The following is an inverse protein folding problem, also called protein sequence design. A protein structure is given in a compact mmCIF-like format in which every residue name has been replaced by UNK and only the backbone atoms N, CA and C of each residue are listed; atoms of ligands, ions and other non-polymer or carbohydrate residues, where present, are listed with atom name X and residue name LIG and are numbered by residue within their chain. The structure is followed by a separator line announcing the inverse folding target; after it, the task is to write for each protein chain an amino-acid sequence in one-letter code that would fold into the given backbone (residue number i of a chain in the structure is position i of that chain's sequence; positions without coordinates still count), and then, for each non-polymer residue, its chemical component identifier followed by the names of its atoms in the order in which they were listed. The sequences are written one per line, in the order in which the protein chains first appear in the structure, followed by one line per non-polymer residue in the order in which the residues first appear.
data_IF_623953881706
#
_entry.id   IF_623953881706
#
_cell.length_a   1.000
_cell.length_b   1.000
_cell.length_c   1.000
_cell.angle_alpha   90.00
_cell.angle_beta   90.00
_cell.angle_gamma   90.00
#
_symmetry.space_group_name_H-M   'P 1'
#
loop_
_entity.id
_entity.type
_entity.pdbx_description
1 polymer ?
#
# COMPACT_ATOMS: atom_id res chain seq x y z
N UNK A 1 -38.18 -2.49 4.02
CA UNK A 1 -37.44 -2.33 5.71
C UNK A 1 -36.76 -3.66 6.24
N UNK A 2 -37.50 -4.41 6.29
CA UNK A 2 -37.57 -5.77 6.88
C UNK A 2 -37.07 -6.36 6.58
N UNK A 3 -36.54 -6.79 4.99
CA UNK A 3 -35.80 -7.21 4.08
C UNK A 3 -34.36 -6.82 4.29
N UNK A 4 -33.87 -5.22 4.35
CA UNK A 4 -32.71 -4.93 4.78
C UNK A 4 -32.11 -5.30 5.59
N UNK A 5 -32.61 -5.00 6.47
CA UNK A 5 -32.02 -5.53 7.91
C UNK A 5 -32.25 -7.05 8.09
N UNK A 6 -32.77 -8.18 7.70
CA UNK A 6 -32.57 -9.60 7.45
C UNK A 6 -31.52 -9.63 6.48
N UNK A 7 -31.35 -8.78 5.42
CA UNK A 7 -29.44 -9.19 4.49
C UNK A 7 -28.48 -8.60 5.32
N UNK A 8 -28.71 -7.55 6.08
CA UNK A 8 -27.38 -7.05 7.17
C UNK A 8 -27.35 -8.09 7.86
N UNK A 9 -28.03 -8.63 8.47
CA UNK A 9 -27.97 -9.41 9.68
C UNK A 9 -27.33 -10.70 9.34
N UNK A 10 -27.89 -11.03 8.27
CA UNK A 10 -26.94 -12.43 7.47
C UNK A 10 -25.77 -12.06 7.13
N UNK A 11 -25.25 -11.02 6.39
CA UNK A 11 -24.03 -10.28 6.05
C UNK A 11 -23.03 -10.51 7.60
N UNK A 12 -24.02 -9.78 8.73
CA UNK A 12 -23.04 -9.79 9.73
C UNK A 12 -22.74 -11.13 10.05
N UNK A 13 -23.87 -12.18 10.19
CA UNK A 13 -23.74 -13.14 11.17
C UNK A 13 -22.59 -14.12 9.83
N UNK A 14 -22.30 -13.82 9.07
CA UNK A 14 -21.74 -15.40 8.05
C UNK A 14 -20.38 -14.33 8.11
N UNK A 15 -20.61 -13.28 8.33
CA UNK A 15 -18.84 -12.67 8.35
C UNK A 15 -18.04 -12.79 9.79
N UNK A 16 -19.51 -12.83 10.78
CA UNK A 16 -18.69 -12.63 11.83
C UNK A 16 -18.52 -14.03 12.32
N UNK A 17 -19.05 -15.44 11.94
CA UNK A 17 -19.02 -17.08 12.31
C UNK A 17 -17.51 -17.02 10.85
N UNK A 18 -17.38 -16.64 9.50
CA UNK A 18 -16.19 -16.88 9.39
C UNK A 18 -15.04 -16.39 9.74
N UNK A 19 -14.80 -15.27 10.48
CA UNK A 19 -14.45 -14.36 11.60
C UNK A 19 -13.48 -15.17 12.45
N UNK A 20 -14.32 -16.10 13.48
CA UNK A 20 -13.67 -17.23 14.00
C UNK A 20 -13.07 -18.83 13.15
N UNK A 21 -13.41 -18.74 12.18
CA UNK A 21 -12.91 -19.74 11.68
C UNK A 21 -11.27 -19.38 10.46
N UNK A 22 -11.21 -17.98 10.09
CA UNK A 22 -10.16 -17.33 9.33
C UNK A 22 -9.15 -17.28 10.70
N UNK A 23 -9.35 -16.97 11.64
CA UNK A 23 -8.34 -16.67 12.73
C UNK A 23 -8.04 -18.08 13.34
N UNK A 24 -8.18 -19.17 12.49
CA UNK A 24 -7.83 -20.91 13.47
C UNK A 24 -6.55 -20.96 12.08
N UNK A 25 -6.96 -20.25 11.16
CA UNK A 25 -6.02 -20.60 9.95
C UNK A 25 -4.53 -19.80 9.93
N UNK A 26 -3.55 -21.20 10.15
CA UNK A 26 -1.88 -20.19 9.99
C UNK A 26 -1.61 -19.68 8.57
N UNK A 27 -2.81 -19.48 7.99
CA UNK A 27 -2.14 -18.50 6.48
C UNK A 27 -2.77 -17.33 6.33
N UNK A 28 -2.12 -16.77 6.14
CA UNK A 28 -2.32 -15.01 6.46
C UNK A 28 -3.00 -14.72 5.06
N UNK A 29 -4.31 -13.63 5.30
CA UNK A 29 -5.11 -13.62 4.10
C UNK A 29 -4.82 -13.25 2.75
N UNK A 30 -3.48 -12.80 2.39
CA UNK A 30 -3.23 -12.80 1.18
C UNK A 30 -3.07 -14.59 0.39
N UNK A 31 -2.45 -15.34 1.52
CA UNK A 31 -2.55 -16.68 0.49
C UNK A 31 -3.40 -17.32 0.49
N UNK A 32 -4.77 -16.74 1.60
CA UNK A 32 -6.33 -17.71 1.39
C UNK A 32 -6.65 -16.92 0.28
N UNK A 33 -6.72 -15.53 0.40
CA UNK A 33 -7.55 -15.34 -1.19
C UNK A 33 -6.72 -15.23 -2.76
N UNK A 34 -5.24 -15.60 -2.37
CA UNK A 34 -4.36 -16.74 -3.82
C UNK A 34 -4.81 -17.57 -3.84
N UNK A 35 -5.02 -18.37 -3.03
CA UNK A 35 -5.54 -20.17 -3.17
C UNK A 35 -7.10 -19.86 -3.36
N UNK A 36 -8.00 -18.79 -2.57
CA UNK A 36 -9.47 -19.05 -3.79
C UNK A 36 -9.36 -18.50 -5.20
N UNK A 37 -8.65 -17.44 -5.43
CA UNK A 37 -8.33 -17.11 -6.79
C UNK A 37 -7.48 -18.03 -7.89
N UNK A 38 -6.96 -19.32 -7.07
CA UNK A 38 -6.37 -20.47 -8.10
C UNK A 38 -7.71 -21.43 -8.32
N UNK A 39 -8.55 -21.63 -7.36
CA UNK A 39 -9.42 -22.30 -7.50
C UNK A 39 -10.73 -22.16 -7.96
N UNK A 40 -10.60 -20.51 -8.19
CA UNK A 40 -11.85 -20.00 -9.10
C UNK A 40 -11.96 -19.42 -10.46
N UNK A 41 -10.09 -19.20 -10.49
CA UNK A 41 -9.45 -19.25 -11.97
C UNK A 41 -9.75 -19.97 -12.98
N UNK A 42 -9.08 -19.70 -14.16
CA UNK A 42 -9.12 -21.04 -15.07
C UNK A 42 -8.83 -22.44 -14.49
N UNK A 43 -8.04 -22.45 -13.81
CA UNK A 43 -7.40 -24.02 -13.37
C UNK A 43 -8.41 -24.57 -12.51
N UNK A 44 -9.27 -24.36 -11.73
CA UNK A 44 -10.31 -24.79 -11.52
C UNK A 44 -11.81 -24.81 -12.20
N UNK A 45 -12.58 -23.68 -11.59
CA UNK A 45 -14.12 -23.36 -12.07
C UNK A 45 -14.48 -22.70 -12.92
N UNK A 46 -13.10 -22.12 -14.27
CA UNK A 46 -13.60 -21.38 -15.36
C UNK A 46 -13.96 -20.04 -15.10
N UNK A 47 -13.93 -19.15 -14.27
CA UNK A 47 -14.51 -18.07 -14.20
C UNK A 47 -13.92 -17.36 -15.21
N UNK A 48 -14.51 -16.26 -15.68
CA UNK A 48 -13.72 -15.43 -16.36
C UNK A 48 -12.67 -14.84 -15.27
N UNK A 49 -11.33 -14.91 -15.97
CA UNK A 49 -10.32 -14.06 -15.73
C UNK A 49 -10.61 -12.20 -15.95
N UNK A 50 -10.59 -11.75 -14.73
CA UNK A 50 -10.22 -9.99 -14.86
C UNK A 50 -9.10 -9.97 -15.79
N UNK A 51 -8.73 -9.67 -16.88
CA UNK A 51 -7.60 -8.99 -17.67
C UNK A 51 -6.59 -7.79 -16.53
N UNK A 52 -5.75 -7.61 -16.89
CA UNK A 52 -4.50 -6.66 -16.56
C UNK A 52 -5.41 -5.37 -16.52
N UNK A 53 -6.30 -4.87 -17.51
CA UNK A 53 -6.46 -3.85 -18.08
C UNK A 53 -8.09 -4.05 -17.89
N UNK A 54 -8.80 -4.39 -16.98
CA UNK A 54 -10.10 -4.29 -16.52
C UNK A 54 -10.37 -2.88 -15.93
N UNK A 55 -10.91 -2.07 -15.87
CA UNK A 55 -11.52 -0.96 -15.36
C UNK A 55 -12.01 -1.29 -14.23
N UNK A 56 -13.09 -2.00 -14.15
CA UNK A 56 -13.35 -2.99 -12.71
C UNK A 56 -12.26 -3.00 -11.71
N UNK A 57 -10.93 -4.06 -12.17
CA UNK A 57 -9.98 -3.97 -11.09
C UNK A 57 -9.15 -2.49 -10.99
N UNK A 58 -8.73 -2.19 -11.56
CA UNK A 58 -8.05 -0.26 -11.65
C UNK A 58 -9.27 0.31 -10.54
N UNK A 59 -10.40 0.59 -10.86
CA UNK A 59 -11.56 1.34 -9.90
C UNK A 59 -11.31 0.55 -8.22
N UNK A 60 -11.24 -0.52 -8.56
CA UNK A 60 -11.62 -1.50 -7.26
C UNK A 60 -10.21 -1.50 -6.31
N UNK A 61 -9.00 -1.35 -7.08
CA UNK A 61 -7.63 -1.09 -6.18
C UNK A 61 -7.22 -0.08 -5.86
N UNK A 62 -7.55 0.71 -6.65
CA UNK A 62 -7.99 2.91 -6.40
C UNK A 62 -8.82 2.96 -4.94
N UNK A 63 -9.41 2.71 -5.21
CA UNK A 63 -10.50 2.93 -4.21
C UNK A 63 -10.48 2.29 -2.98
N UNK A 64 -9.45 0.51 -3.30
CA UNK A 64 -9.05 -0.35 -1.72
C UNK A 64 -7.64 0.51 -1.53
N UNK A 65 -6.97 1.20 -2.17
CA UNK A 65 -5.44 1.51 -1.77
C UNK A 65 -5.28 2.73 -1.43
N UNK A 66 -6.49 3.31 -1.72
CA UNK A 66 -6.17 4.59 -1.38
C UNK A 66 -6.48 5.27 0.04
N UNK A 67 -7.55 4.47 0.67
CA UNK A 67 -7.65 4.61 1.96
C UNK A 67 -6.83 4.14 2.88
N UNK A 68 -6.29 2.68 1.99
CA UNK A 68 -5.26 2.29 3.24
C UNK A 68 -4.43 2.67 3.67
N UNK A 69 -3.85 3.45 2.13
CA UNK A 69 -2.69 4.39 2.34
C UNK A 69 -2.85 5.46 2.92
N UNK A 70 -3.48 5.86 3.54
CA UNK A 70 -4.37 7.13 3.84
C UNK A 70 -4.22 6.83 5.64
N UNK A 71 -4.97 5.23 5.87
CA UNK A 71 -4.82 5.00 7.49
C UNK A 71 -3.47 4.59 7.64
N UNK A 72 -2.43 4.27 6.64
CA UNK A 72 -1.35 4.18 7.09
C UNK A 72 -0.24 5.46 7.25
N UNK A 73 -0.35 6.29 6.38
CA UNK A 73 -0.14 7.65 7.02
C UNK A 73 -0.53 8.10 7.87
N UNK A 74 -1.99 7.79 8.12
CA UNK A 74 -2.60 8.24 9.44
C UNK A 74 -1.91 8.03 10.82
N UNK A 75 -1.44 7.03 10.82
CA UNK A 75 -0.84 5.94 11.74
C UNK A 75 0.33 6.64 12.14
N UNK A 76 1.16 7.15 11.32
CA UNK A 76 2.56 7.66 11.32
C UNK A 76 2.44 8.79 12.09
N UNK A 77 3.28 8.54 13.08
CA UNK A 77 4.21 9.33 14.29
C UNK A 77 4.68 10.26 14.26
N UNK A 78 4.74 11.39 13.15
CA UNK A 78 6.03 12.67 12.82
C UNK A 78 6.57 12.90 13.95
N UNK A 79 5.90 13.09 15.22
CA UNK A 79 6.36 13.24 16.37
C UNK A 79 7.73 12.83 16.77
N UNK A 80 7.68 11.30 16.64
CA UNK A 80 8.78 10.31 17.34
C UNK A 80 10.21 10.25 16.04
N UNK A 81 9.43 10.77 14.70
CA UNK A 81 10.09 10.83 13.51
C UNK A 81 11.45 12.07 13.83
N UNK A 82 10.91 13.18 14.20
CA UNK A 82 11.86 14.08 14.57
C UNK A 82 12.99 13.89 15.33
N UNK A 83 12.96 12.97 16.64
CA UNK A 83 14.51 12.94 17.47
C UNK A 83 15.34 11.66 16.49
N UNK A 84 14.84 11.42 15.65
CA UNK A 84 16.09 10.78 14.95
C UNK A 84 16.04 10.15 13.47
N UNK A 85 16.00 11.95 12.67
CA UNK A 85 15.64 11.62 11.14
C UNK A 85 16.49 11.04 10.31
N UNK A 86 17.98 10.92 10.92
CA UNK A 86 18.78 10.70 10.40
C UNK A 86 18.63 9.00 10.01
N UNK A 87 18.53 8.32 10.56
CA UNK A 87 17.89 6.74 10.61
C UNK A 87 16.74 6.32 9.58
N UNK A 88 15.50 7.08 9.78
CA UNK A 88 14.24 6.68 8.61
C UNK A 88 15.36 7.29 7.30
N UNK A 89 15.82 8.46 7.08
CA UNK A 89 15.90 9.00 5.93
C UNK A 89 17.37 8.12 5.15
N UNK A 90 18.36 7.25 5.81
CA UNK A 90 19.30 6.62 5.05
C UNK A 90 18.49 5.51 4.96
N UNK A 91 17.51 4.70 5.70
CA UNK A 91 16.67 3.41 5.46
C UNK A 91 15.88 3.64 4.69
N UNK A 92 15.51 4.77 4.58
CA UNK A 92 14.63 4.80 2.87
C UNK A 92 15.00 5.26 2.05
N UNK A 93 15.81 5.96 1.92
CA UNK A 93 16.91 6.31 0.58
C UNK A 93 17.42 5.16 0.27
N UNK A 94 18.78 5.19 1.20
CA UNK A 94 19.81 4.24 0.21
C UNK A 94 19.69 2.77 0.67
N UNK A 95 18.83 2.46 2.10
CA UNK A 95 18.89 0.89 1.94
C UNK A 95 17.29 0.65 1.11
N UNK A 96 16.28 1.13 1.15
CA UNK A 96 15.02 0.86 0.02
C UNK A 96 15.83 0.89 -1.53
N UNK A 97 16.28 1.92 -1.88
CA UNK A 97 17.27 1.62 -3.23
C UNK A 97 18.52 0.31 -3.36
N UNK A 98 18.45 0.23 -2.37
CA UNK A 98 19.91 -1.26 -2.18
C UNK A 98 18.42 -2.60 -2.72
N UNK A 99 17.81 -2.69 -1.81
CA UNK A 99 16.74 -3.84 -2.00
C UNK A 99 16.44 -3.61 -3.60
N UNK A 100 15.63 -2.49 -3.71
CA UNK A 100 15.59 -2.96 -4.85
C UNK A 100 16.07 -3.07 -6.09
N UNK A 101 17.64 -2.44 -6.22
CA UNK A 101 18.71 -2.89 -6.55
C UNK A 101 19.14 -4.14 -6.58
N UNK A 102 19.21 -4.91 -5.59
CA UNK A 102 19.26 -6.47 -5.26
C UNK A 102 18.03 -7.19 -5.80
N UNK A 103 16.63 -6.63 -6.01
CA UNK A 103 15.52 -7.23 -6.42
C UNK A 103 15.79 -7.28 -8.16
N UNK A 104 15.93 -6.52 -8.68
CA UNK A 104 16.15 -5.69 -10.10
C UNK A 104 17.72 -6.71 -10.70
N UNK A 105 18.49 -6.80 -10.11
CA UNK A 105 20.19 -6.98 -11.02
C UNK A 105 19.30 -8.70 -11.07
N UNK A 106 19.14 -9.60 -10.60
CA UNK A 106 18.69 -10.76 -10.37
C UNK A 106 18.01 -10.77 -11.67
N UNK A 107 16.93 -10.35 -11.76
CA UNK A 107 15.91 -10.36 -13.22
C UNK A 107 16.34 -9.97 -14.52
N UNK A 108 17.66 -8.90 -14.35
CA UNK A 108 17.32 -8.40 -15.38
C UNK A 108 18.67 -9.41 -16.31
N UNK A 109 19.78 -9.49 -15.06
CA UNK A 109 20.77 -10.67 -15.63
C UNK A 109 20.44 -12.21 -15.81
N UNK A 110 19.54 -12.46 -14.43
CA UNK A 110 19.20 -14.03 -15.35
C UNK A 110 18.09 -14.22 -15.93
N UNK A 111 17.15 -13.85 -15.82
CA UNK A 111 15.66 -13.51 -16.66
C UNK A 111 16.16 -13.01 -17.76
N UNK A 112 16.99 -12.18 -18.16
CA UNK A 112 16.96 -11.22 -19.13
C UNK A 112 15.96 -10.32 -19.23
N UNK A 113 15.33 -9.49 -18.20
CA UNK A 113 14.00 -8.22 -18.42
C UNK A 113 14.96 -6.96 -18.60
N UNK A 114 14.21 -6.48 -19.53
CA UNK A 114 14.92 -4.93 -19.73
C UNK A 114 14.79 -4.50 -18.25
N UNK A 115 16.35 -3.54 -18.36
CA UNK A 115 16.39 -2.86 -17.39
C UNK A 115 15.40 -2.25 -16.24
N UNK A 116 14.22 -1.31 -16.73
CA UNK A 116 12.99 -0.81 -16.44
C UNK A 116 12.16 -1.31 -15.90
N UNK A 117 11.59 -2.42 -16.34
CA UNK A 117 11.15 -3.90 -15.89
C UNK A 117 11.81 -4.20 -14.85
N UNK A 118 13.07 -4.50 -14.94
CA UNK A 118 13.51 -5.33 -13.36
C UNK A 118 13.56 -4.03 -12.46
N UNK A 119 14.12 -2.81 -12.64
CA UNK A 119 13.60 -2.27 -11.32
C UNK A 119 12.35 -1.93 -11.32
N UNK A 120 11.03 -1.79 -11.90
CA UNK A 120 10.20 -1.69 -11.24
C UNK A 120 9.32 -3.48 -10.30
N UNK A 121 9.83 -4.14 -11.18
CA UNK A 121 9.69 -6.08 -10.11
C UNK A 121 10.20 -5.26 -9.00
N UNK A 122 12.03 -5.14 -9.33
CA UNK A 122 12.39 -4.80 -7.75
C UNK A 122 11.63 -3.87 -6.98
N UNK A 123 11.19 -2.94 -7.48
CA UNK A 123 10.47 -2.06 -6.28
C UNK A 123 9.43 -2.21 -5.93
N UNK A 124 8.10 -3.46 -6.47
CA UNK A 124 7.22 -4.02 -6.26
C UNK A 124 7.71 -5.07 -4.78
N UNK A 125 9.14 -5.65 -5.57
CA UNK A 125 9.55 -6.73 -4.15
C UNK A 125 10.01 -5.89 -3.16
N UNK A 126 10.64 -4.81 -3.06
CA UNK A 126 11.04 -3.89 -2.14
C UNK A 126 10.02 -3.26 -1.21
N UNK A 127 8.75 -2.98 -1.87
CA UNK A 127 7.44 -2.39 -0.98
C UNK A 127 6.97 -3.41 -0.08
N UNK A 128 7.50 -3.38 1.48
CA UNK A 128 7.11 -4.57 2.18
C UNK A 128 5.61 -4.52 2.90
N UNK A 129 5.07 -5.33 2.57
CA UNK A 129 3.57 -4.83 3.15
C UNK A 129 3.29 -5.04 4.37
N UNK A 130 2.59 -3.20 4.59
CA UNK A 130 2.74 -3.58 6.33
C UNK A 130 1.15 -4.68 6.74
N UNK A 131 0.48 -5.16 5.85
CA UNK A 131 -0.58 -5.97 6.09
C UNK A 131 -0.06 -7.06 6.57
N UNK A 132 1.04 -7.95 6.51
CA UNK A 132 2.09 -8.94 6.51
C UNK A 132 2.85 -9.41 7.74
N UNK A 133 3.05 -7.61 8.03
CA UNK A 133 3.75 -7.16 9.11
C UNK A 133 2.86 -6.95 10.06
N UNK A 134 1.84 -6.82 10.27
CA UNK A 134 0.58 -6.22 10.86
C UNK A 134 -0.04 -7.83 11.90
N UNK A 135 0.23 -8.79 11.35
CA UNK A 135 0.55 -10.50 11.22
C UNK A 135 1.04 -10.65 12.77
N UNK A 136 3.01 -10.21 12.33
CA UNK A 136 3.56 -10.35 13.16
C UNK A 136 3.73 -9.66 14.24
N UNK A 137 3.32 -8.26 14.00
CA UNK A 137 2.47 -7.26 15.19
C UNK A 137 1.95 -7.62 15.81
N UNK A 138 1.05 -8.64 15.91
CA UNK A 138 0.07 -9.35 16.20
C UNK A 138 0.60 -10.24 17.77
N UNK A 139 1.39 -10.77 17.55
CA UNK A 139 2.35 -10.94 18.51
C UNK A 139 3.09 -10.25 19.59
N UNK A 140 2.26 -10.78 20.85
CA UNK A 140 2.88 -10.23 22.04
C UNK A 140 4.06 -9.92 22.31
N UNK A 141 4.39 -11.24 21.58
CA UNK A 141 6.18 -11.11 22.20
C UNK A 141 7.59 -10.58 21.87
N UNK A 142 6.53 -9.02 20.86
CA UNK A 142 7.35 -7.95 20.07
C UNK A 142 7.27 -6.91 20.99
N UNK A 143 8.48 -6.02 21.64
CA UNK A 143 8.25 -5.18 22.61
C UNK A 143 7.63 -4.11 21.65
N UNK A 144 6.98 -3.18 22.25
CA UNK A 144 6.25 -2.51 21.64
C UNK A 144 6.84 -1.13 21.09
N UNK A 145 8.40 -0.90 21.49
CA UNK A 145 9.34 0.26 20.93
C UNK A 145 9.55 -0.91 19.31
N UNK A 146 9.72 -1.76 18.94
CA UNK A 146 9.79 -2.72 18.13
C UNK A 146 8.83 -2.57 17.01
N UNK A 147 7.52 -2.78 17.51
CA UNK A 147 6.56 -2.90 17.01
C UNK A 147 6.01 -1.47 16.21
N UNK A 148 6.31 -0.57 16.74
CA UNK A 148 7.05 1.21 16.40
C UNK A 148 7.60 1.49 15.59
N UNK A 149 8.54 0.98 15.78
CA UNK A 149 9.94 1.62 14.65
C UNK A 149 9.41 0.41 13.51
N UNK A 150 8.83 -1.11 13.19
CA UNK A 150 8.31 -1.57 12.20
C UNK A 150 7.09 -1.11 11.18
N UNK A 151 5.95 -0.31 12.16
CA UNK A 151 5.39 0.20 11.66
C UNK A 151 5.64 1.37 10.84
N UNK A 152 6.50 2.75 11.48
CA UNK A 152 6.93 3.54 10.73
C UNK A 152 7.34 3.23 9.30
N UNK A 153 8.52 1.90 9.69
CA UNK A 153 9.48 1.57 8.91
C UNK A 153 9.03 1.29 7.40
N UNK A 154 7.62 0.21 7.90
CA UNK A 154 6.70 -0.10 6.43
C UNK A 154 5.97 0.74 5.73
N UNK A 155 5.43 2.07 6.92
CA UNK A 155 4.43 3.10 6.03
C UNK A 155 5.56 3.90 5.45
N UNK A 156 6.57 4.49 5.68
CA UNK A 156 7.57 5.41 5.26
C UNK A 156 7.72 4.75 3.93
N UNK A 157 8.37 3.08 3.57
CA UNK A 157 8.33 2.60 2.98
C UNK A 157 7.69 2.78 1.48
N UNK A 158 6.01 2.44 1.84
CA UNK A 158 5.21 2.77 0.67
C UNK A 158 4.78 4.00 0.74
N UNK A 159 5.63 4.96 1.24
CA UNK A 159 5.37 6.67 0.42
C UNK A 159 6.58 6.65 -0.04
N UNK A 160 7.86 6.04 -0.18
CA UNK A 160 8.95 6.38 -1.16
C UNK A 160 8.70 5.17 -2.40
N UNK A 161 8.36 4.30 -2.40
CA UNK A 161 7.90 3.02 -3.27
C UNK A 161 7.45 3.36 -4.45
N UNK A 162 6.25 3.94 -4.19
CA UNK A 162 4.87 4.59 -4.58
C UNK A 162 5.70 5.30 -5.95
N UNK A 163 5.98 6.57 -5.47
CA UNK A 163 6.48 7.77 -6.43
C UNK A 163 7.47 7.00 -7.50
N UNK A 164 8.25 6.05 -6.56
CA UNK A 164 9.38 5.50 -7.93
C UNK A 164 9.24 4.84 -8.28
N UNK A 165 8.10 3.74 -8.37
CA UNK A 165 6.91 3.07 -9.19
C UNK A 165 6.90 3.18 -10.18
N UNK A 166 6.39 4.69 -9.79
CA UNK A 166 5.20 5.02 -10.82
C UNK A 166 6.20 6.05 -11.81
N UNK A 167 7.37 6.66 -11.37
CA UNK A 167 8.46 6.96 -12.49
C UNK A 167 9.06 5.94 -13.08
N UNK A 168 9.21 5.07 -13.05
CA UNK A 168 9.81 4.12 -12.99
C UNK A 168 9.33 3.13 -14.61
N UNK A 169 7.60 3.43 -14.05
CA UNK A 169 6.63 3.29 -15.03
C UNK A 169 6.59 4.51 -16.23
N UNK A 170 6.22 5.86 -15.92
CA UNK A 170 6.45 6.32 -17.06
C UNK A 170 7.53 6.28 -17.93
N UNK A 171 8.80 5.82 -17.35
CA UNK A 171 10.13 6.05 -18.37
C UNK A 171 9.77 4.36 -18.95
N UNK A 172 8.86 3.56 -18.37
CA UNK A 172 8.85 2.49 -19.37
C UNK A 172 7.94 2.32 -20.49
N UNK A 173 6.66 3.33 -20.37
CA UNK A 173 5.90 3.87 -20.93
C UNK A 173 5.80 4.98 -22.08
N UNK A 174 6.68 5.65 -21.69
CA UNK A 174 7.24 6.65 -22.88
C UNK A 174 6.38 8.01 -22.60
N UNK A 175 5.29 7.23 -21.73
CA UNK A 175 3.90 8.57 -21.96
C UNK A 175 4.79 9.84 -21.31
N UNK A 176 6.15 10.17 -20.68
CA UNK A 176 6.59 11.48 -20.50
C UNK A 176 8.00 12.05 -21.66
N UNK A 177 7.25 12.24 -22.73
CA UNK A 177 7.83 12.58 -23.96
C UNK A 177 9.62 13.50 -23.79
N UNK A 178 9.49 14.67 -23.54
CA UNK A 178 10.40 16.00 -22.80
C UNK A 178 10.49 16.20 -22.42
N UNK A 179 11.82 16.88 -21.57
CA UNK A 179 12.30 17.11 -20.02
C UNK A 179 11.59 18.06 -19.40
N UNK A 180 10.89 19.18 -20.26
CA UNK A 180 9.78 20.20 -19.76
C UNK A 180 8.43 18.93 -19.07
N UNK A 181 8.29 18.33 -19.67
CA UNK A 181 6.95 16.85 -19.33
C UNK A 181 7.43 16.48 -18.38
N UNK A 182 8.82 16.18 -18.24
CA UNK A 182 9.49 15.43 -17.03
C UNK A 182 9.58 16.62 -15.64
N UNK A 183 9.80 17.47 -15.90
CA UNK A 183 9.56 19.17 -14.57
C UNK A 183 8.11 18.95 -14.13
N UNK A 184 7.63 18.89 -15.52
CA UNK A 184 5.80 19.00 -14.78
C UNK A 184 5.41 17.61 -13.66
N UNK A 185 5.90 16.80 -14.63
CA UNK A 185 5.27 15.13 -13.72
C UNK A 185 5.89 14.79 -12.62
N UNK A 186 6.99 15.71 -12.34
CA UNK A 186 7.96 15.80 -11.17
C UNK A 186 7.48 16.66 -10.00
N UNK A 187 7.11 17.35 -10.59
CA UNK A 187 6.32 18.67 -9.56
C UNK A 187 4.62 18.04 -9.55
N UNK A 188 4.36 17.54 -10.24
CA UNK A 188 2.77 16.81 -10.22
C UNK A 188 2.81 16.10 -9.01
N UNK A 189 3.78 15.30 -9.36
CA UNK A 189 3.84 14.00 -8.39
C UNK A 189 4.80 14.02 -7.22
N UNK A 190 5.59 14.80 -6.84
CA UNK A 190 6.38 15.20 -5.89
C UNK A 190 5.83 16.66 -5.01
N UNK A 191 5.45 17.12 -5.69
CA UNK A 191 5.20 18.72 -5.00
C UNK A 191 3.88 18.84 -4.89
N UNK A 192 2.79 19.17 -6.02
CA UNK A 192 1.25 19.54 -6.05
C UNK A 192 0.34 18.20 -5.08
N UNK A 193 0.55 16.96 -5.41
CA UNK A 193 0.21 15.74 -4.87
C UNK A 193 -0.02 16.19 -3.33
N UNK A 194 1.55 16.10 -2.81
CA UNK A 194 1.99 16.14 -1.37
C UNK A 194 1.05 17.68 -0.79
N UNK A 195 1.03 18.40 -1.69
CA UNK A 195 0.77 19.65 -1.30
C UNK A 195 -0.94 20.09 -1.12
N UNK A 196 -1.45 19.23 -2.19
CA UNK A 196 -3.07 19.18 -2.35
C UNK A 196 -3.69 18.18 -0.80
N UNK A 197 -2.51 16.98 -0.88
CA UNK A 197 -2.82 16.16 0.26
C UNK A 197 -3.10 16.89 1.86
N UNK A 198 -1.56 17.45 1.79
CA UNK A 198 -1.56 18.32 3.15
C UNK A 198 -2.56 19.99 3.08
N UNK A 199 -2.99 20.08 2.42
CA UNK A 199 -4.27 21.49 1.94
C UNK A 199 -5.37 20.83 2.67
N UNK A 200 -5.62 19.31 2.48
CA UNK A 200 -7.25 18.89 2.25
C UNK A 200 -6.85 18.31 3.86
N UNK A 201 -6.08 17.26 4.23
CA UNK A 201 -5.81 16.95 5.96
C UNK A 201 -6.12 17.82 6.93
N UNK A 202 -5.66 19.10 6.35
CA UNK A 202 -5.19 20.15 7.34
C UNK A 202 -6.61 20.91 7.27
N UNK A 203 -7.24 21.22 6.25
CA UNK A 203 -8.89 21.87 6.32
C UNK A 203 -9.72 20.64 7.18
N UNK A 204 -9.06 19.46 7.06
CA UNK A 204 -10.21 18.63 7.68
C UNK A 204 -9.57 18.26 8.70
N UNK A 205 -8.87 18.21 9.37
CA UNK A 205 -8.29 18.71 10.82
C UNK A 205 -8.70 19.75 11.82
N UNK A 206 -9.01 21.12 10.93
CA UNK A 206 -9.57 22.35 11.45
C UNK A 206 -10.78 22.06 11.89
N UNK A 207 -11.46 21.93 10.43
CA UNK A 207 -13.06 20.99 10.77
C UNK A 207 -13.27 20.66 12.18
N UNK A 208 -12.83 19.25 12.06
CA UNK A 208 -12.77 18.50 13.71
C UNK A 208 -12.19 19.49 14.40
N UNK A 209 -11.75 20.17 14.32
CA UNK A 209 -11.13 20.82 15.73
C UNK A 209 -12.27 21.75 15.81
N UNK A 210 -13.28 22.50 15.22
CA UNK A 210 -13.90 23.62 15.24
C UNK A 210 -15.42 22.58 15.74
N UNK A 211 -15.74 21.18 15.28
CA UNK A 211 -17.25 20.99 15.97
C UNK A 211 -16.70 20.45 17.32
N UNK A 212 -15.01 19.84 17.36
CA UNK A 212 -15.38 19.53 19.00
C UNK A 212 -15.39 20.60 20.01
N UNK A 213 -14.44 21.89 19.44
CA UNK A 213 -15.11 23.28 20.43
C UNK A 213 -16.22 23.53 20.37
N UNK A 214 -17.35 23.31 19.52
CA UNK A 214 -18.67 23.45 19.60
C UNK A 214 -19.42 22.49 20.23
N UNK A 215 -19.26 21.59 20.97
CA UNK A 215 -19.58 20.34 21.65
C UNK A 215 -19.37 20.41 23.63
N UNK A 216 -18.09 21.61 23.46
CA UNK A 216 -17.81 22.11 24.81
C UNK A 216 -18.62 22.75 25.64
#
# INVERSE_FOLDING_TARGET
MMLVFGVVAVILLVTALASGIVERFPLSFPLMFLGLKLVLGKQGFGANELGPHDQILEVTATLTLAPVLFLDAAQLQIKELGRRWLVPSLILGSGTALVISLGAVPLALLIGFGWVIAFISGAILASTDPVVLREILRDHRIPRSVRQVLRIEAGMNDIVALPVILVLIAVATGDVGGGGQWVSFLLKLLVLGPAIGFAIGGVGAWFMRQLRNRWR
#
